data_IF_617153068648
#
_entry.id   IF_617153068648
#
_cell.length_a   1.000
_cell.length_b   1.000
_cell.length_c   1.000
_cell.angle_alpha   90.00
_cell.angle_beta   90.00
_cell.angle_gamma   90.00
#
_symmetry.space_group_name_H-M   'P 1'
#
loop_
_entity.id
_entity.type
_entity.pdbx_description
1 polymer ?
#
# COMPACT_ATOMS: atom_id res chain seq x y z
N UNK A 1 -63.06 -10.36 30.14
CA UNK A 1 -62.62 -9.51 28.86
C UNK A 1 -61.91 -7.85 29.51
N UNK A 2 -60.48 -7.87 29.38
CA UNK A 2 -59.36 -6.99 29.83
C UNK A 2 -58.30 -7.07 28.55
N UNK A 3 -58.69 -6.74 27.41
CA UNK A 3 -57.73 -6.42 26.62
C UNK A 3 -56.31 -5.58 26.74
N UNK A 4 -54.84 -6.64 27.49
CA UNK A 4 -54.17 -6.21 28.06
C UNK A 4 -53.55 -5.32 25.83
N UNK A 5 -53.35 -4.34 26.01
CA UNK A 5 -53.14 -3.24 24.56
C UNK A 5 -51.24 -3.94 24.61
N UNK A 6 -51.00 -4.47 23.25
CA UNK A 6 -49.42 -4.62 22.85
C UNK A 6 -48.77 -2.97 22.75
N UNK A 7 -47.57 -3.00 23.54
CA UNK A 7 -47.22 -1.55 23.17
C UNK A 7 -46.48 -1.52 21.76
N UNK A 8 -46.83 -0.20 21.43
CA UNK A 8 -46.55 0.49 20.25
C UNK A 8 -44.84 -0.61 19.57
N UNK A 9 -44.78 -0.67 18.71
CA UNK A 9 -43.09 -0.93 18.33
C UNK A 9 -42.45 0.01 18.33
N UNK A 10 -41.47 0.01 19.48
CA UNK A 10 -40.47 1.27 19.96
C UNK A 10 -40.45 2.14 18.67
N UNK A 11 -41.14 3.71 18.72
CA UNK A 11 -39.78 4.40 18.14
C UNK A 11 -38.97 4.70 18.91
N UNK A 12 -37.89 3.94 18.51
CA UNK A 12 -36.12 3.63 18.65
C UNK A 12 -35.94 4.97 17.70
N UNK A 13 -36.34 6.12 18.07
CA UNK A 13 -35.24 7.48 17.31
C UNK A 13 -33.79 7.37 18.13
N UNK A 14 -33.24 6.06 17.58
CA UNK A 14 -32.33 5.62 17.54
C UNK A 14 -31.60 6.78 16.26
N UNK A 15 -31.78 8.10 16.15
CA UNK A 15 -30.86 8.69 15.29
C UNK A 15 -30.12 8.84 15.34
N UNK A 16 -29.39 8.76 13.95
CA UNK A 16 -27.37 8.32 13.79
C UNK A 16 -27.04 9.85 14.34
N UNK A 17 -26.80 9.91 15.23
CA UNK A 17 -25.62 11.02 15.79
C UNK A 17 -24.82 10.70 15.32
N UNK A 18 -24.48 11.51 14.39
CA UNK A 18 -23.07 11.94 14.16
C UNK A 18 -22.21 12.91 15.16
N UNK A 19 -21.21 12.28 16.27
CA UNK A 19 -20.41 12.54 17.13
C UNK A 19 -18.93 13.38 16.29
N UNK A 20 -19.39 14.34 16.25
CA UNK A 20 -18.05 15.37 15.88
C UNK A 20 -16.78 15.50 16.57
N UNK A 21 -16.66 14.88 18.22
CA UNK A 21 -15.71 15.38 18.73
C UNK A 21 -14.50 14.86 18.83
N UNK A 22 -13.90 13.89 17.69
CA UNK A 22 -12.69 13.75 17.01
C UNK A 22 -12.40 14.63 15.91
N UNK A 23 -13.08 14.88 14.90
CA UNK A 23 -12.46 15.33 13.74
C UNK A 23 -12.07 16.62 14.02
N UNK A 24 -10.64 17.04 13.19
CA UNK A 24 -10.24 18.54 13.29
C UNK A 24 -10.63 19.25 12.12
N UNK A 25 -11.64 20.32 12.83
CA UNK A 25 -12.14 21.20 11.33
C UNK A 25 -11.11 21.62 10.71
N UNK A 26 -11.54 21.43 9.48
CA UNK A 26 -10.14 21.82 8.70
C UNK A 26 -10.53 23.51 7.79
N UNK A 27 -9.70 24.25 8.38
CA UNK A 27 -9.70 25.74 7.98
C UNK A 27 -8.81 26.19 6.63
N UNK A 28 -8.35 25.00 5.72
CA UNK A 28 -8.29 25.52 4.58
C UNK A 28 -8.63 25.87 3.51
N UNK A 29 -8.39 25.97 2.52
CA UNK A 29 -8.89 26.26 0.67
C UNK A 29 -9.23 25.22 0.85
N UNK A 30 -10.12 24.65 0.10
CA UNK A 30 -11.12 23.47 -0.25
C UNK A 30 -10.30 23.27 -2.13
N UNK A 31 -9.81 22.25 -2.17
CA UNK A 31 -8.72 22.30 -3.37
C UNK A 31 -9.86 21.79 -4.11
N UNK A 32 -10.91 21.32 -4.41
CA UNK A 32 -11.80 20.75 -5.51
C UNK A 32 -11.43 18.89 -5.42
N UNK A 33 -11.82 18.40 -6.62
CA UNK A 33 -11.68 17.31 -6.47
C UNK A 33 -10.05 16.72 -6.78
N UNK A 34 -9.95 17.39 -7.82
CA UNK A 34 -7.88 17.19 -8.21
C UNK A 34 -7.00 17.30 -7.25
N UNK A 35 -7.42 18.48 -6.22
CA UNK A 35 -6.60 18.90 -4.66
C UNK A 35 -6.47 17.27 -3.70
N UNK A 36 -8.04 16.95 -3.52
CA UNK A 36 -8.34 15.46 -3.25
C UNK A 36 -7.70 14.31 -3.48
N UNK A 37 -7.53 13.97 -4.58
CA UNK A 37 -7.02 13.44 -5.67
C UNK A 37 -5.16 13.55 -5.70
N UNK A 38 -4.57 14.45 -5.67
CA UNK A 38 -3.57 14.81 -5.47
C UNK A 38 -3.23 14.29 -3.64
N UNK A 39 -3.99 14.61 -2.99
CA UNK A 39 -3.31 14.54 -1.26
C UNK A 39 -3.78 12.99 -0.97
N UNK A 40 -4.41 12.56 -1.57
CA UNK A 40 -4.13 10.92 -1.63
C UNK A 40 -3.26 10.04 -1.95
N UNK A 41 -3.09 10.43 -3.43
CA UNK A 41 -1.91 9.80 -4.26
C UNK A 41 -0.52 10.26 -3.40
N UNK A 42 -0.24 11.43 -3.08
CA UNK A 42 0.76 11.70 -2.47
C UNK A 42 0.96 10.86 -1.07
N UNK A 43 -0.04 10.87 -0.15
CA UNK A 43 -0.45 10.18 1.12
C UNK A 43 0.28 9.02 0.83
N UNK A 44 -0.87 8.04 -0.29
CA UNK A 44 -0.12 7.09 -0.58
C UNK A 44 0.97 6.61 -0.85
N UNK A 45 1.97 7.03 -1.97
CA UNK A 45 3.10 7.25 -2.15
C UNK A 45 4.11 7.32 -0.86
N UNK A 46 3.85 8.39 -0.23
CA UNK A 46 4.82 8.41 1.43
C UNK A 46 4.78 7.31 2.13
N UNK A 47 3.41 6.70 2.09
CA UNK A 47 3.33 5.61 2.90
C UNK A 47 3.65 4.22 2.55
N UNK A 48 3.54 3.81 0.83
CA UNK A 48 4.27 2.94 0.39
C UNK A 48 5.86 3.18 0.64
N UNK A 49 6.27 4.31 0.09
CA UNK A 49 7.86 4.06 0.57
C UNK A 49 8.54 4.03 2.04
N UNK A 50 7.55 4.36 2.38
CA UNK A 50 8.12 4.45 4.17
C UNK A 50 8.98 5.94 4.50
N UNK A 51 8.55 7.02 3.39
CA UNK A 51 9.30 8.42 3.76
C UNK A 51 8.49 8.47 4.94
N UNK A 52 8.97 9.05 6.21
CA UNK A 52 8.54 9.81 7.49
C UNK A 52 8.12 8.87 8.53
N UNK A 53 8.39 7.43 8.48
CA UNK A 53 8.33 6.41 9.37
C UNK A 53 10.00 5.81 10.01
N UNK A 54 9.72 5.30 10.96
CA UNK A 54 11.37 4.60 11.76
C UNK A 54 11.37 3.03 10.69
N UNK A 55 12.62 2.86 10.30
CA UNK A 55 12.74 1.58 9.63
C UNK A 55 12.23 1.05 9.29
N UNK A 56 11.63 0.24 10.74
CA UNK A 56 11.26 -1.25 10.55
C UNK A 56 10.10 -1.30 9.61
N UNK A 57 9.30 0.18 8.95
CA UNK A 57 7.95 -0.09 7.84
C UNK A 57 9.09 0.03 6.59
N UNK A 58 10.14 0.33 6.45
CA UNK A 58 10.63 0.46 5.09
C UNK A 58 10.90 -1.08 4.48
N UNK A 59 10.78 -2.26 4.99
CA UNK A 59 11.33 -3.44 4.73
C UNK A 59 10.50 -3.72 3.12
N UNK A 60 9.24 -3.34 3.19
CA UNK A 60 8.53 -3.51 2.28
C UNK A 60 9.03 -3.25 0.46
N UNK A 61 9.25 -1.71 0.44
CA UNK A 61 9.93 -0.87 -0.64
C UNK A 61 11.53 -1.78 -0.56
N UNK A 62 12.51 -2.29 0.39
CA UNK A 62 13.37 -2.08 0.66
C UNK A 62 13.58 -4.38 -0.13
N UNK A 63 12.98 -4.93 0.38
CA UNK A 63 12.74 -6.05 -0.48
C UNK A 63 12.64 -5.80 -2.18
N UNK A 64 11.81 -5.20 -2.50
CA UNK A 64 11.52 -5.31 -3.79
C UNK A 64 12.77 -4.74 -4.30
N UNK A 65 13.45 -3.60 -4.31
CA UNK A 65 14.73 -3.30 -4.69
C UNK A 65 15.67 -4.44 -4.24
N UNK A 66 15.62 -5.15 -3.29
CA UNK A 66 16.63 -6.36 -2.85
C UNK A 66 16.75 -7.57 -4.13
N UNK A 67 15.39 -7.53 -4.35
CA UNK A 67 15.04 -8.99 -5.02
C UNK A 67 15.09 -8.43 -6.88
N UNK A 68 15.08 -7.19 -7.09
CA UNK A 68 15.69 -6.73 -8.60
C UNK A 68 16.41 -5.97 -8.48
N UNK A 69 18.01 -5.86 -7.35
CA UNK A 69 18.86 -5.55 -7.68
C UNK A 69 20.48 -6.19 -7.37
N UNK A 70 19.89 -6.95 -6.42
CA UNK A 70 21.28 -8.24 -5.83
C UNK A 70 21.16 -9.10 -7.01
N UNK A 71 20.49 -9.54 -7.48
CA UNK A 71 21.25 -10.66 -8.47
C UNK A 71 21.80 -9.95 -9.77
N UNK A 72 21.63 -9.07 -10.13
CA UNK A 72 22.24 -7.89 -11.06
C UNK A 72 23.48 -7.88 -10.50
N UNK A 73 24.01 -7.24 -9.51
CA UNK A 73 25.03 -6.89 -8.94
C UNK A 73 26.06 -8.14 -8.42
N UNK A 74 25.13 -9.37 -7.91
CA UNK A 74 25.69 -10.50 -8.06
C UNK A 74 26.42 -11.32 -9.34
N UNK A 75 26.15 -10.99 -10.43
CA UNK A 75 26.07 -11.30 -12.24
C UNK A 75 27.07 -10.69 -12.51
N UNK A 76 27.50 -9.15 -12.53
CA UNK A 76 28.31 -8.17 -12.94
C UNK A 76 29.41 -8.40 -12.15
N UNK A 77 29.28 -8.80 -10.78
CA UNK A 77 30.60 -8.87 -9.42
C UNK A 77 31.13 -10.10 -9.99
N UNK A 78 30.62 -11.27 -10.46
CA UNK A 78 31.17 -12.88 -10.82
C UNK A 78 32.10 -12.44 -12.20
N UNK A 79 31.36 -11.95 -12.94
CA UNK A 79 31.81 -11.63 -14.03
C UNK A 79 33.51 -10.78 -14.23
N UNK A 80 32.99 -9.62 -13.44
CA UNK A 80 34.61 -9.14 -13.07
C UNK A 80 35.59 -9.38 -12.13
N UNK A 81 35.40 -10.27 -11.20
CA UNK A 81 36.04 -11.00 -10.37
C UNK A 81 36.70 -12.05 -10.70
N UNK A 82 36.11 -12.90 -11.64
CA UNK A 82 36.79 -13.68 -12.29
C UNK A 82 37.37 -14.03 -13.38
N UNK A 83 37.35 -12.47 -13.90
CA UNK A 83 37.52 -12.01 -15.32
C UNK A 83 36.99 -13.47 -16.76
N UNK A 84 35.37 -13.68 -16.54
CA UNK A 84 35.09 -14.84 -17.35
C UNK A 84 34.07 -13.64 -18.31
N UNK A 85 34.70 -14.73 -19.33
CA UNK A 85 33.35 -13.92 -20.62
C UNK A 85 32.03 -14.52 -20.26
N UNK A 86 31.35 -14.24 -19.16
CA UNK A 86 29.67 -14.71 -19.03
C UNK A 86 29.18 -15.18 -20.31
N UNK A 87 29.15 -13.96 -21.28
CA UNK A 87 28.50 -13.91 -22.24
C UNK A 87 28.87 -15.18 -23.60
N UNK A 88 30.14 -15.70 -23.10
CA UNK A 88 30.43 -16.75 -24.40
C UNK A 88 30.23 -18.08 -23.85
N UNK A 89 30.21 -18.01 -22.36
CA UNK A 89 30.10 -19.76 -21.49
C UNK A 89 28.62 -19.52 -20.89
N UNK A 90 27.70 -18.70 -21.50
CA UNK A 90 26.17 -18.74 -21.33
C UNK A 90 25.84 -19.01 -20.32
N UNK A 91 26.67 -17.97 -19.15
CA UNK A 91 26.23 -18.09 -17.49
C UNK A 91 25.31 -17.15 -17.39
N UNK A 92 25.57 -15.81 -17.89
CA UNK A 92 24.63 -14.52 -17.88
C UNK A 92 23.46 -14.53 -18.51
N UNK A 93 22.38 -15.10 -17.56
CA UNK A 93 20.97 -14.66 -18.41
C UNK A 93 20.65 -13.73 -19.67
N UNK A 94 20.30 -13.91 -20.47
CA UNK A 94 19.86 -12.99 -21.91
C UNK A 94 19.25 -11.54 -21.32
N UNK A 95 18.66 -10.72 -22.08
CA UNK A 95 18.51 -9.28 -21.46
C UNK A 95 17.01 -9.44 -21.33
N UNK A 96 16.48 -10.85 -21.83
CA UNK A 96 14.91 -10.74 -21.55
C UNK A 96 14.44 -11.88 -20.51
N UNK A 97 15.80 -12.61 -20.24
CA UNK A 97 15.61 -13.62 -19.30
C UNK A 97 16.00 -12.30 -17.87
N UNK A 98 16.16 -11.57 -18.25
CA UNK A 98 16.37 -10.46 -16.87
C UNK A 98 15.24 -10.03 -16.18
N UNK A 99 14.14 -9.74 -17.45
CA UNK A 99 12.79 -9.08 -16.67
C UNK A 99 11.96 -10.21 -15.67
N UNK A 100 12.15 -11.31 -16.39
CA UNK A 100 12.19 -12.39 -14.81
C UNK A 100 12.10 -11.86 -13.35
N UNK A 101 13.33 -11.40 -13.07
CA UNK A 101 13.52 -10.41 -11.73
C UNK A 101 13.29 -9.98 -11.45
N UNK A 102 12.57 -9.01 -12.54
CA UNK A 102 11.96 -7.36 -12.33
C UNK A 102 10.37 -7.32 -12.12
N UNK A 103 10.19 -8.70 -13.24
CA UNK A 103 8.44 -8.85 -12.79
C UNK A 103 8.46 -9.18 -11.38
N UNK A 104 8.71 -10.52 -11.03
CA UNK A 104 8.93 -11.01 -9.65
C UNK A 104 9.07 -9.98 -8.29
N UNK A 105 9.99 -9.29 -8.68
CA UNK A 105 9.85 -8.06 -7.62
C UNK A 105 8.96 -6.70 -7.44
N UNK A 106 8.23 -6.79 -8.65
CA UNK A 106 7.07 -5.83 -8.88
C UNK A 106 5.76 -6.64 -8.43
N UNK A 107 5.67 -7.85 -8.53
CA UNK A 107 4.59 -8.78 -8.05
C UNK A 107 4.47 -8.97 -6.61
N UNK A 108 5.60 -9.29 -6.06
CA UNK A 108 5.51 -9.31 -4.76
C UNK A 108 5.87 -7.79 -4.13
N UNK A 109 6.42 -6.49 -4.52
CA UNK A 109 5.62 -5.20 -4.38
C UNK A 109 4.36 -5.01 -4.26
N UNK A 110 3.83 -5.56 -5.24
CA UNK A 110 2.42 -5.26 -5.74
C UNK A 110 1.33 -6.03 -4.30
N UNK A 111 1.99 -7.09 -4.61
CA UNK A 111 0.96 -8.54 -3.33
C UNK A 111 0.88 -7.72 -1.93
N UNK A 112 2.28 -7.36 -1.15
CA UNK A 112 2.32 -6.75 -0.35
C UNK A 112 1.76 -5.54 0.06
N UNK A 113 1.66 -4.18 -1.04
CA UNK A 113 1.40 -2.85 -0.84
C UNK A 113 -0.13 -2.65 -1.73
N UNK A 114 -0.21 -3.25 -2.06
CA UNK A 114 -1.95 -3.21 -2.97
C UNK A 114 -2.94 -3.62 -1.92
N UNK A 115 -2.85 -4.63 -0.88
CA UNK A 115 -3.98 -5.00 0.04
C UNK A 115 -3.64 -3.73 1.55
N UNK A 116 -2.72 -3.11 1.83
CA UNK A 116 -2.25 -2.26 2.55
C UNK A 116 -3.22 -1.11 2.19
N UNK A 117 -2.92 -0.56 0.85
CA UNK A 117 -3.65 0.61 0.41
C UNK A 117 -5.56 0.55 0.11
N UNK A 118 -5.62 -0.58 -0.39
CA UNK A 118 -7.21 -0.73 -0.49
C UNK A 118 -8.20 -0.81 1.04
N UNK A 119 -7.41 -1.53 1.77
CA UNK A 119 -7.87 -2.10 2.94
C UNK A 119 -7.75 -1.14 4.07
N UNK A 120 -7.06 -0.25 4.17
CA UNK A 120 -6.60 0.15 5.52
C UNK A 120 -7.85 1.64 5.80
N UNK A 121 -8.55 2.28 5.01
CA UNK A 121 -9.88 2.45 5.04
C UNK A 121 -10.78 2.21 6.37
N UNK A 122 -11.22 0.78 5.70
CA UNK A 122 -11.87 -0.18 6.48
C UNK A 122 -11.53 -0.84 7.60
N UNK A 123 -10.22 -1.13 7.34
CA UNK A 123 -9.52 -1.34 9.15
C UNK A 123 -9.72 -0.47 9.92
N UNK A 124 -9.63 0.86 9.53
CA UNK A 124 -9.46 2.25 10.45
C UNK A 124 -10.59 1.98 10.47
N UNK A 125 -11.62 1.85 10.31
CA UNK A 125 -13.30 2.11 10.66
C UNK A 125 -14.00 3.38 9.91
N UNK A 126 -12.81 4.17 8.59
CA UNK A 126 -13.56 5.60 8.14
C UNK A 126 -14.52 5.40 7.31
N UNK A 127 -14.43 4.45 6.78
CA UNK A 127 -15.69 3.82 6.28
C UNK A 127 -16.91 2.79 6.79
N UNK A 128 -17.36 3.32 8.62
CA UNK A 128 -18.11 3.12 8.95
C UNK A 128 -19.56 3.25 7.48
N UNK A 129 -20.50 2.67 6.55
CA UNK A 129 -21.51 2.49 6.34
C UNK A 129 -22.18 1.52 7.02
#
# INVERSE_FOLDING_TARGET
MNDVAMPAPGTDNDAAQILDQRYRPYSGARHGLAGAMRAVVGSSVRFTLGFGRPARHKFLPWLAVVVALVPAIVFVGIATVLDIDLISENILPEYHEYYGFIEAALFFFCGIVVPEILVADRRNGMLSL
#
